data_IF_021367761318
#
_entry.id   IF_021367761318
#
_cell.length_a   1.000
_cell.length_b   1.000
_cell.length_c   1.000
_cell.angle_alpha   90.00
_cell.angle_beta   90.00
_cell.angle_gamma   90.00
#
_symmetry.space_group_name_H-M   'P 1'
#
loop_
_entity.id
_entity.type
_entity.pdbx_description
1 polymer ?
#
# COMPACT_ATOMS: atom_id res chain seq x y z
N UNK A 1 0.52 20.98 26.53
CA UNK A 1 0.56 19.83 26.39
C UNK A 1 0.25 19.71 24.50
N UNK A 2 0.50 19.61 24.14
CA UNK A 2 -0.32 19.31 22.10
C UNK A 2 -1.31 17.86 22.56
N UNK A 3 -2.44 18.12 22.82
CA UNK A 3 -3.21 16.98 22.72
C UNK A 3 -3.41 16.94 21.27
N UNK A 4 -2.70 15.45 20.95
CA UNK A 4 -2.68 15.10 19.66
C UNK A 4 -4.39 14.88 19.24
N UNK A 5 -4.10 14.53 17.72
CA UNK A 5 -5.73 14.76 17.06
C UNK A 5 -6.71 13.56 17.37
N UNK A 6 -7.73 14.06 18.01
CA UNK A 6 -8.51 13.07 18.55
C UNK A 6 -8.71 12.12 17.26
N UNK A 7 -8.61 10.72 18.19
CA UNK A 7 -9.49 9.52 16.94
C UNK A 7 -10.82 9.37 17.46
N UNK A 8 -11.70 9.01 15.90
CA UNK A 8 -12.67 8.40 16.34
C UNK A 8 -12.37 6.68 17.28
N UNK A 9 -14.27 6.76 17.96
CA UNK A 9 -13.89 5.47 18.93
C UNK A 9 -13.79 4.03 18.23
N UNK A 10 -13.18 3.47 19.12
CA UNK A 10 -12.68 2.01 18.78
C UNK A 10 -11.37 1.99 17.71
N UNK A 11 -10.73 3.16 17.48
CA UNK A 11 -9.49 3.16 16.12
C UNK A 11 -8.62 2.97 16.99
N UNK A 12 -7.53 3.37 16.54
CA UNK A 12 -5.78 3.35 16.71
C UNK A 12 -5.43 4.04 14.86
N UNK A 13 -4.16 4.49 15.64
CA UNK A 13 -3.38 4.66 14.41
C UNK A 13 -2.56 3.40 14.02
N UNK A 14 -2.46 3.25 12.50
CA UNK A 14 -1.77 2.14 11.81
C UNK A 14 -0.56 2.04 12.00
N UNK A 15 0.20 1.15 12.90
CA UNK A 15 1.60 1.14 13.23
C UNK A 15 2.15 1.10 11.98
N UNK A 16 1.81 0.28 10.88
CA UNK A 16 2.77 -0.14 9.56
C UNK A 16 2.04 0.89 8.23
N UNK A 17 1.94 2.18 8.50
CA UNK A 17 1.46 3.01 7.79
C UNK A 17 2.42 3.54 7.15
N UNK A 18 3.08 3.43 6.03
CA UNK A 18 4.36 3.88 5.87
C UNK A 18 4.02 5.11 4.49
N UNK A 19 3.14 5.10 3.88
CA UNK A 19 2.35 6.78 2.82
C UNK A 19 1.57 6.82 3.04
N UNK A 20 0.87 7.74 2.77
CA UNK A 20 -0.19 8.00 2.40
C UNK A 20 -1.30 9.36 3.10
N UNK A 21 -2.68 8.78 3.75
CA UNK A 21 -3.65 9.91 4.23
C UNK A 21 -2.88 9.56 5.77
N UNK A 22 -2.01 10.38 6.36
CA UNK A 22 -1.76 10.03 7.86
C UNK A 22 -3.17 10.85 8.40
N UNK A 23 -3.70 10.43 9.88
CA UNK A 23 -4.48 11.41 10.74
C UNK A 23 -3.67 12.31 11.50
N UNK A 24 -4.41 13.59 11.32
CA UNK A 24 -3.89 14.61 11.72
C UNK A 24 -3.20 15.74 10.24
N UNK A 25 -2.61 15.06 9.55
CA UNK A 25 -1.91 16.12 8.62
C UNK A 25 -2.91 16.42 7.24
N UNK A 26 -4.06 16.71 7.50
CA UNK A 26 -4.96 16.94 6.27
C UNK A 26 -5.86 18.17 6.78
N UNK A 27 -6.66 18.69 5.90
CA UNK A 27 -7.84 19.20 5.91
C UNK A 27 -9.18 19.08 6.74
N UNK A 28 -9.03 17.71 6.37
CA UNK A 28 -10.00 16.78 7.29
C UNK A 28 -9.69 16.58 8.34
N UNK A 29 -9.00 16.27 8.59
CA UNK A 29 -7.80 15.41 9.63
C UNK A 29 -7.95 14.33 9.90
N UNK A 30 -8.89 13.65 8.94
CA UNK A 30 -9.11 11.89 8.85
C UNK A 30 -8.19 10.95 7.79
N UNK A 31 -7.70 9.91 8.58
CA UNK A 31 -6.56 9.62 7.70
C UNK A 31 -6.68 7.89 7.83
N UNK A 32 -5.65 7.11 7.40
CA UNK A 32 -6.06 5.67 7.73
C UNK A 32 -6.07 5.47 9.15
N UNK A 33 -6.60 4.70 9.49
CA UNK A 33 -6.45 3.49 11.21
C UNK A 33 -6.75 2.25 11.06
N UNK A 34 -6.66 1.93 12.51
CA UNK A 34 -6.70 0.56 12.05
C UNK A 34 -7.81 0.26 13.17
N UNK A 35 -9.15 -0.54 13.26
CA UNK A 35 -10.44 -0.97 13.82
C UNK A 35 -9.89 -1.81 15.15
N UNK A 36 -10.96 -1.61 16.59
CA UNK A 36 -10.47 -2.75 17.46
C UNK A 36 -10.24 -4.33 16.96
N UNK A 37 -11.31 -4.70 15.85
CA UNK A 37 -11.38 -5.99 15.61
C UNK A 37 -9.98 -6.51 14.48
N UNK A 38 -9.06 -5.11 14.20
CA UNK A 38 -7.80 -5.11 13.64
C UNK A 38 -8.37 -5.42 11.98
N UNK A 39 -9.42 -4.72 11.43
CA UNK A 39 -9.94 -4.13 10.52
C UNK A 39 -8.62 -2.67 9.57
N UNK A 40 -8.40 -2.22 8.51
CA UNK A 40 -8.09 -1.49 8.38
C UNK A 40 -9.44 -0.37 7.68
N UNK A 41 -9.10 0.88 8.53
CA UNK A 41 -10.11 1.64 8.09
C UNK A 41 -9.43 3.17 7.15
N UNK A 42 -10.28 3.03 5.80
CA UNK A 42 -9.55 4.60 5.12
C UNK A 42 -10.81 5.21 4.87
N UNK A 43 -10.55 6.39 4.89
CA UNK A 43 -11.70 7.89 4.78
C UNK A 43 -12.04 7.80 3.55
N UNK A 44 -13.95 7.64 3.94
CA UNK A 44 -14.44 7.71 2.31
C UNK A 44 -15.01 9.64 2.65
N UNK A 45 -14.40 10.13 1.99
CA UNK A 45 -14.44 11.98 2.13
C UNK A 45 -15.84 12.36 0.71
N UNK A 46 -17.27 12.71 1.11
CA UNK A 46 -17.95 13.50 -0.55
C UNK A 46 -17.06 14.04 -1.16
N UNK A 47 -16.87 15.09 -0.57
CA UNK A 47 -15.68 16.03 -1.36
C UNK A 47 -14.54 15.43 -1.90
N UNK A 48 -14.36 14.30 -1.79
CA UNK A 48 -13.08 13.97 -2.35
C UNK A 48 -13.73 12.83 -3.49
N UNK A 49 -13.86 12.70 -4.74
CA UNK A 49 -14.23 12.07 -5.87
C UNK A 49 -13.18 10.63 -5.83
N UNK A 50 -11.37 10.99 -5.36
CA UNK A 50 -10.91 9.87 -5.43
C UNK A 50 -11.61 8.77 -4.39
N UNK A 51 -11.55 8.94 -3.32
CA UNK A 51 -12.14 8.11 -2.35
C UNK A 51 -13.43 7.01 -2.80
N UNK A 52 -14.79 8.71 -2.79
CA UNK A 52 -15.81 7.67 -3.92
C UNK A 52 -15.22 6.60 -4.93
N UNK A 53 -14.39 6.71 -6.02
CA UNK A 53 -14.48 5.94 -7.31
C UNK A 53 -13.04 4.82 -6.52
N UNK A 54 -12.23 4.85 -5.30
CA UNK A 54 -11.88 3.38 -4.93
C UNK A 54 -13.27 2.59 -3.80
N UNK A 55 -14.08 3.34 -3.54
CA UNK A 55 -14.94 2.58 -2.70
C UNK A 55 -15.99 1.84 -3.82
N UNK A 56 -16.50 2.70 -4.91
CA UNK A 56 -17.12 2.24 -6.25
C UNK A 56 -16.50 0.93 -6.70
N UNK A 57 -15.07 1.36 -7.04
CA UNK A 57 -13.93 -0.18 -7.39
C UNK A 57 -14.08 -1.10 -6.66
N UNK A 58 -14.16 -1.18 -5.44
CA UNK A 58 -14.44 -2.69 -3.82
C UNK A 58 -15.58 -2.93 -4.16
N UNK A 59 -16.73 -2.20 -4.63
CA UNK A 59 -18.21 -2.82 -4.51
C UNK A 59 -18.35 -3.37 -6.00
N UNK A 60 -18.07 -3.01 -6.83
CA UNK A 60 -17.49 -3.62 -8.12
C UNK A 60 -17.19 -4.94 -7.96
N UNK A 61 -15.72 -5.09 -7.65
CA UNK A 61 -14.84 -6.10 -7.62
C UNK A 61 -15.26 -7.21 -6.50
N UNK A 62 -16.13 -6.83 -5.36
CA UNK A 62 -16.13 -7.70 -4.65
C UNK A 62 -17.91 -7.81 -4.25
N UNK A 63 -18.42 -7.02 -5.04
CA UNK A 63 -20.30 -7.36 -4.97
C UNK A 63 -20.68 -8.85 -4.82
N UNK A 64 -22.17 -8.91 -4.34
CA UNK A 64 -22.70 -9.86 -4.53
C UNK A 64 -23.02 -11.35 -5.66
N UNK A 65 -22.78 -10.48 -6.81
CA UNK A 65 -23.14 -11.13 -8.16
C UNK A 65 -22.14 -12.47 -7.98
N UNK A 66 -22.18 -13.16 -9.41
CA UNK A 66 -20.95 -13.82 -9.65
C UNK A 66 -20.39 -13.15 -10.69
N UNK A 67 -18.94 -12.77 -10.01
CA UNK A 67 -17.65 -12.00 -11.26
C UNK A 67 -17.69 -12.82 -12.29
N UNK A 68 -16.97 -12.14 -13.28
CA UNK A 68 -16.16 -12.46 -14.21
C UNK A 68 -14.95 -13.28 -13.90
N UNK A 69 -14.30 -14.52 -14.52
CA UNK A 69 -13.08 -14.81 -14.07
C UNK A 69 -12.03 -13.98 -13.82
N UNK A 70 -11.64 -12.81 -14.75
CA UNK A 70 -10.77 -11.54 -13.99
C UNK A 70 -11.07 -11.14 -12.73
N UNK A 71 -12.21 -10.70 -12.62
CA UNK A 71 -12.56 -10.23 -11.32
C UNK A 71 -12.40 -11.10 -10.27
N UNK A 72 -12.63 -12.15 -9.93
CA UNK A 72 -12.47 -13.39 -9.36
C UNK A 72 -10.58 -13.29 -8.93
N UNK A 73 -9.75 -13.34 -9.83
CA UNK A 73 -8.37 -13.17 -9.73
C UNK A 73 -7.49 -11.75 -9.14
N UNK A 74 -8.87 -10.88 -9.62
CA UNK A 74 -8.34 -9.58 -8.86
C UNK A 74 -8.57 -9.69 -7.84
N UNK A 75 -9.62 -10.07 -7.03
CA UNK A 75 -9.76 -10.35 -5.96
C UNK A 75 -8.35 -10.70 -4.99
N UNK A 76 -7.73 -11.97 -5.84
CA UNK A 76 -6.28 -12.56 -5.04
C UNK A 76 -5.16 -11.20 -4.97
N UNK A 77 -5.42 -10.37 -5.34
CA UNK A 77 -4.31 -9.35 -5.19
C UNK A 77 -4.80 -8.39 -4.48
N UNK A 78 -5.87 -8.64 -3.87
CA UNK A 78 -6.59 -7.23 -2.82
C UNK A 78 -6.72 -7.27 -1.90
N UNK A 79 -6.81 -6.50 -0.72
CA UNK A 79 -6.77 -6.51 0.56
C UNK A 79 -8.80 -6.77 0.53
N UNK A 80 -8.95 -7.88 1.47
CA UNK A 80 -10.44 -8.19 1.21
C UNK A 80 -11.20 -6.82 1.87
N UNK A 81 -12.06 -6.91 0.68
CA UNK A 81 -13.51 -5.65 1.06
C UNK A 81 -14.41 -6.02 2.25
N UNK A 82 -14.75 -5.23 3.48
CA UNK A 82 -15.57 -5.62 4.58
C UNK A 82 -16.51 -4.82 4.86
N UNK A 83 -16.68 -3.99 3.59
CA UNK A 83 -18.02 -2.86 3.57
C UNK A 83 -17.63 -1.25 4.11
N UNK A 84 -18.34 -0.82 4.54
CA UNK A 84 -18.25 0.69 4.93
C UNK A 84 -18.42 0.60 6.78
N UNK A 85 -17.64 1.42 7.50
CA UNK A 85 -18.25 1.63 9.26
C UNK A 85 -18.02 3.49 9.26
N UNK A 86 -19.28 3.37 9.51
CA UNK A 86 -19.39 4.68 10.13
C UNK A 86 -19.51 4.89 11.72
N UNK A 87 -19.01 6.05 11.83
CA UNK A 87 -19.20 6.97 13.35
C UNK A 87 -19.13 7.97 13.73
N UNK A 88 -19.06 8.59 14.86
CA UNK A 88 -18.84 10.30 15.24
C UNK A 88 -17.57 10.73 15.19
N UNK A 89 -17.65 11.57 14.64
CA UNK A 89 -15.99 12.35 15.25
C UNK A 89 -16.06 14.01 15.29
N UNK A 90 -15.98 13.67 16.38
CA UNK A 90 -16.12 15.24 16.60
C UNK A 90 -17.59 16.34 16.57
N UNK A 91 -18.61 15.12 17.14
CA UNK A 91 -19.85 15.50 16.98
C UNK A 91 -20.54 15.51 15.20
N UNK A 92 -19.67 14.69 14.37
CA UNK A 92 -19.83 14.74 12.71
C UNK A 92 -20.15 13.54 12.53
N UNK A 93 -21.17 12.43 11.69
CA UNK A 93 -20.51 11.16 11.09
C UNK A 93 -19.66 11.55 9.99
N UNK A 94 -18.90 10.43 10.12
CA UNK A 94 -18.16 10.43 9.25
C UNK A 94 -17.89 8.60 8.83
N UNK A 95 -17.74 8.64 7.79
CA UNK A 95 -17.68 7.10 6.89
C UNK A 95 -16.21 6.67 6.23
N UNK A 96 -16.18 5.52 6.92
CA UNK A 96 -14.40 4.74 6.59
C UNK A 96 -14.86 3.71 5.61
N UNK A 97 -14.17 3.02 4.16
CA UNK A 97 -14.09 2.06 3.50
C UNK A 97 -12.85 0.85 4.50
N UNK A 98 -13.84 0.05 4.94
CA UNK A 98 -13.07 -1.45 5.70
C UNK A 98 -12.79 -2.19 5.19
N UNK A 99 -11.33 -2.30 4.97
CA UNK A 99 -10.65 -3.66 4.46
C UNK A 99 -9.79 -4.53 5.32
N UNK A 100 -9.43 -5.65 5.21
CA UNK A 100 -8.53 -6.51 5.94
C UNK A 100 -6.97 -6.11 5.88
N UNK A 101 -6.80 -6.32 7.54
CA UNK A 101 -5.49 -6.19 7.37
C UNK A 101 -4.16 -7.11 6.72
N UNK A 102 -3.28 -6.31 5.77
CA UNK A 102 -2.62 -7.54 4.86
C UNK A 102 -1.25 -7.69 5.70
N UNK A 103 -1.18 -6.83 6.98
CA UNK A 103 0.49 -7.23 7.99
C UNK A 103 -0.31 -8.15 9.12
N UNK A 104 -1.05 -8.07 9.41
CA UNK A 104 -2.21 -8.87 10.52
C UNK A 104 -1.44 -10.13 11.02
N UNK A 105 -0.79 -11.18 9.73
CA UNK A 105 -0.38 -12.75 10.29
C UNK A 105 1.06 -12.22 10.18
N UNK A 106 1.52 -11.26 10.10
CA UNK A 106 2.92 -11.14 10.44
C UNK A 106 3.46 -10.71 11.39
N UNK A 107 4.13 -11.65 12.65
CA UNK A 107 4.96 -11.24 13.39
C UNK A 107 5.87 -10.09 13.69
N UNK A 108 6.85 -9.30 12.17
CA UNK A 108 7.56 -8.56 12.43
C UNK A 108 7.66 -8.22 10.96
N UNK A 109 6.66 -7.51 10.16
CA UNK A 109 6.63 -7.15 8.92
C UNK A 109 7.36 -6.00 8.70
N UNK A 110 7.88 -6.54 7.67
CA UNK A 110 8.47 -5.49 6.54
C UNK A 110 7.66 -5.29 5.25
N UNK A 111 7.71 -3.85 5.02
CA UNK A 111 6.58 -3.25 4.55
C UNK A 111 7.35 -2.02 3.21
N UNK A 112 6.92 -2.73 1.90
CA UNK A 112 7.44 -1.63 0.76
C UNK A 112 5.68 -1.13 0.27
N UNK A 113 6.12 0.06 -0.27
CA UNK A 113 5.01 0.93 -0.84
C UNK A 113 5.84 1.05 -2.28
N UNK A 114 5.29 0.59 -3.50
CA UNK A 114 5.78 0.80 -4.63
C UNK A 114 5.03 1.11 -5.91
N UNK A 115 4.56 2.93 -5.79
CA UNK A 115 3.72 2.85 -6.97
C UNK A 115 3.89 2.93 -8.49
N UNK A 116 3.18 2.22 -9.11
CA UNK A 116 3.53 1.53 -10.31
C UNK A 116 2.64 2.39 -11.66
N UNK A 117 3.54 2.52 -12.61
CA UNK A 117 3.41 3.03 -13.75
C UNK A 117 4.12 4.27 -14.03
N UNK A 118 4.85 4.68 -15.15
CA UNK A 118 4.91 6.14 -15.90
C UNK A 118 4.51 6.80 -15.43
N UNK A 119 2.95 6.91 -15.53
CA UNK A 119 1.85 7.69 -15.89
C UNK A 119 0.95 7.79 -14.18
N UNK A 120 1.11 8.20 -13.58
CA UNK A 120 0.89 8.59 -12.07
C UNK A 120 -0.63 9.36 -12.08
N UNK A 121 -0.96 10.00 -13.15
CA UNK A 121 -2.38 10.66 -13.24
C UNK A 121 -3.40 10.06 -14.11
N UNK A 122 -4.76 10.19 -13.81
CA UNK A 122 -5.75 9.70 -15.09
C UNK A 122 -5.61 10.75 -16.11
N UNK A 123 -6.99 10.26 -16.95
CA UNK A 123 -7.03 11.00 -18.04
C UNK A 123 -7.82 11.88 -18.21
N UNK A 124 -8.43 11.99 -16.59
CA UNK A 124 -9.36 13.53 -16.38
C UNK A 124 -8.66 14.16 -15.73
N UNK A 125 -7.13 13.90 -15.57
CA UNK A 125 -6.45 14.91 -14.55
C UNK A 125 -6.25 16.17 -15.26
N UNK A 126 -6.44 17.84 -14.73
CA UNK A 126 -6.20 18.59 -15.25
C UNK A 126 -4.50 19.06 -15.67
N UNK A 127 -4.38 19.99 -16.56
CA UNK A 127 -3.06 20.00 -17.23
C UNK A 127 -2.36 20.67 -15.77
N UNK A 128 -2.24 21.06 -14.83
CA UNK A 128 -1.85 21.74 -13.27
C UNK A 128 -1.36 20.26 -13.19
N UNK A 129 -2.82 19.53 -12.69
CA UNK A 129 -1.99 18.09 -11.98
C UNK A 129 -0.98 17.05 -12.70
N UNK A 130 -1.00 17.95 -13.58
CA UNK A 130 -0.65 15.99 -14.86
C UNK A 130 0.87 17.34 -14.46
N UNK A 131 1.30 17.88 -14.66
CA UNK A 131 2.39 18.93 -14.72
C UNK A 131 2.95 18.60 -13.01
N UNK A 132 2.27 18.64 -12.18
CA UNK A 132 2.80 18.17 -10.49
C UNK A 132 3.07 17.05 -10.85
N UNK A 133 2.34 16.02 -11.49
CA UNK A 133 2.42 14.62 -11.40
C UNK A 133 3.67 14.18 -11.93
N UNK A 134 4.36 14.50 -13.19
CA UNK A 134 5.09 14.45 -13.98
C UNK A 134 6.36 15.16 -13.41
N UNK A 135 6.56 16.38 -12.53
CA UNK A 135 7.58 16.63 -11.84
C UNK A 135 8.00 16.23 -10.24
N UNK A 136 7.04 15.42 -10.03
CA UNK A 136 7.68 14.70 -8.94
C UNK A 136 8.84 13.41 -9.20
N UNK A 137 9.04 12.74 -10.06
CA UNK A 137 10.05 11.86 -9.81
C UNK A 137 10.21 11.87 -11.31
N UNK A 138 11.40 11.83 -12.04
CA UNK A 138 12.59 12.75 -13.36
C UNK A 138 12.14 10.94 -13.83
N UNK A 139 12.78 10.02 -13.30
CA UNK A 139 13.23 8.74 -13.78
C UNK A 139 11.32 7.93 -14.01
N UNK A 140 10.48 7.83 -13.52
CA UNK A 140 9.70 7.73 -13.48
C UNK A 140 9.39 7.31 -14.84
N UNK A 141 9.44 7.49 -15.69
CA UNK A 141 8.85 7.06 -17.25
C UNK A 141 10.28 6.08 -17.80
N UNK A 142 11.33 5.99 -17.14
CA UNK A 142 12.46 5.21 -17.40
C UNK A 142 12.46 3.97 -16.21
N UNK A 143 11.66 3.85 -14.89
CA UNK A 143 11.74 2.54 -14.30
C UNK A 143 10.28 2.00 -14.35
N UNK A 144 9.37 3.03 -15.12
CA UNK A 144 8.16 2.25 -14.64
C UNK A 144 7.02 1.89 -13.34
N UNK A 145 8.01 2.74 -12.39
CA UNK A 145 7.22 2.54 -10.85
C UNK A 145 8.42 4.03 -9.76
N UNK A 146 7.78 4.02 -8.49
CA UNK A 146 8.56 4.54 -7.21
C UNK A 146 8.39 3.81 -6.45
N UNK A 147 9.31 3.63 -5.27
CA UNK A 147 9.42 3.34 -3.94
C UNK A 147 8.54 5.00 -3.13
N UNK A 148 7.41 4.59 -2.45
CA UNK A 148 6.54 5.27 -2.01
C UNK A 148 7.54 5.90 -0.32
N UNK A 149 7.42 4.79 -0.06
CA UNK A 149 8.48 4.41 1.53
C UNK A 149 8.62 2.71 1.24
N UNK A 150 9.21 2.39 2.56
CA UNK A 150 9.63 1.10 3.14
C UNK A 150 9.88 1.27 4.87
N UNK A 151 9.80 0.41 5.04
CA UNK A 151 9.93 -0.14 7.03
C UNK A 151 10.89 -1.31 6.70
N UNK A 152 12.00 -1.15 7.00
CA UNK A 152 12.32 -2.67 7.21
C UNK A 152 12.67 -3.21 8.59
N UNK A 153 13.13 -4.48 8.80
CA UNK A 153 13.73 -4.60 10.72
C UNK A 153 14.92 -4.68 10.50
N UNK A 154 16.25 -4.11 10.98
CA UNK A 154 17.28 -4.70 11.06
C UNK A 154 17.33 -5.58 12.24
N UNK A 155 18.13 -7.11 11.83
CA UNK A 155 18.46 -7.81 13.19
C UNK A 155 19.55 -7.98 13.72
N UNK A 156 20.51 -6.64 13.47
CA UNK A 156 21.77 -6.24 13.73
C UNK A 156 21.30 -5.37 15.22
N UNK A 157 20.43 -4.17 14.77
CA UNK A 157 20.23 -2.95 15.46
C UNK A 157 18.74 -3.40 16.24
N UNK A 158 18.01 -4.27 15.83
CA UNK A 158 17.14 -4.83 16.61
C UNK A 158 15.83 -3.98 16.57
N UNK A 159 15.85 -3.27 15.36
CA UNK A 159 15.13 -2.09 15.66
C UNK A 159 14.32 -1.82 14.04
N UNK A 160 13.14 -1.23 13.68
CA UNK A 160 12.85 -1.01 12.83
C UNK A 160 13.73 0.75 11.54
N UNK A 161 14.00 0.52 10.38
CA UNK A 161 14.27 1.53 9.81
C UNK A 161 12.95 1.84 8.61
N UNK A 162 12.89 3.27 8.79
CA UNK A 162 11.90 3.61 7.88
C UNK A 162 12.22 4.89 6.62
N UNK A 163 11.99 3.98 5.55
CA UNK A 163 13.07 5.30 4.43
C UNK A 163 10.98 5.89 3.26
N UNK A 164 11.29 7.11 4.20
CA UNK A 164 9.78 7.86 3.68
C UNK A 164 9.77 8.26 2.58
N UNK A 165 8.93 9.11 1.78
CA UNK A 165 8.83 9.75 0.18
C UNK A 165 9.92 10.53 -0.12
N UNK A 166 10.86 11.37 0.65
CA UNK A 166 12.27 11.81 -0.21
C UNK A 166 13.27 10.61 -0.75
N UNK A 167 13.29 9.45 0.72
CA UNK A 167 14.24 8.68 -0.09
C UNK A 167 14.10 7.70 -0.90
N UNK A 168 12.68 7.71 -1.52
CA UNK A 168 11.95 6.61 -3.00
C UNK A 168 12.41 7.83 -4.07
N UNK A 169 11.99 9.41 -3.91
CA UNK A 169 12.43 10.05 -4.85
C UNK A 169 13.60 10.42 -5.06
N UNK A 170 15.22 10.05 -4.13
CA UNK A 170 15.84 10.42 -4.91
C UNK A 170 16.68 9.10 -5.37
N UNK A 171 15.71 7.94 -5.45
CA UNK A 171 16.06 6.83 -6.35
C UNK A 171 16.16 7.13 -7.99
N UNK A 172 17.54 6.73 -8.39
CA UNK A 172 18.01 6.62 -9.85
C UNK A 172 17.63 5.20 -10.44
N UNK A 173 17.97 4.90 -11.66
CA UNK A 173 18.30 3.79 -12.23
C UNK A 173 19.22 3.20 -11.77
N UNK A 174 20.31 4.01 -11.16
CA UNK A 174 21.45 3.07 -11.40
C UNK A 174 21.64 2.63 -9.58
N UNK A 175 20.41 3.09 -8.65
CA UNK A 175 20.46 3.58 -7.47
C UNK A 175 19.40 2.41 -6.61
N UNK A 176 18.71 1.90 -7.79
CA UNK A 176 16.97 1.51 -7.27
C UNK A 176 17.22 0.17 -6.73
N UNK A 177 18.09 -0.78 -7.75
CA UNK A 177 18.70 -2.14 -7.19
C UNK A 177 19.06 -2.34 -5.88
N UNK A 178 19.73 -1.34 -5.21
CA UNK A 178 20.52 -1.48 -3.92
C UNK A 178 19.30 -0.84 -2.92
N UNK A 179 18.00 -0.17 -3.24
CA UNK A 179 17.14 0.39 -2.33
C UNK A 179 16.45 -0.97 -2.36
N UNK A 180 15.80 -2.04 -3.44
CA UNK A 180 15.07 -3.24 -3.19
C UNK A 180 15.94 -4.04 -2.51
N UNK A 181 17.63 -4.33 -2.73
CA UNK A 181 18.74 -5.41 -1.71
C UNK A 181 18.27 -5.06 -0.24
N UNK A 182 18.07 -3.13 0.23
CA UNK A 182 18.08 -2.96 1.64
C UNK A 182 16.49 -3.56 1.72
N UNK A 183 15.41 -3.34 1.37
CA UNK A 183 14.54 -3.85 1.54
C UNK A 183 14.07 -5.24 1.86
N UNK A 184 15.14 -6.34 0.91
CA UNK A 184 14.76 -7.50 1.39
C UNK A 184 15.81 -8.19 2.21
N UNK A 185 16.40 -7.20 3.05
CA UNK A 185 17.34 -7.30 4.48
C UNK A 185 18.34 -7.89 3.62
N UNK A 186 18.83 -7.56 2.45
CA UNK A 186 20.09 -8.09 2.19
C UNK A 186 21.18 -6.97 2.42
N UNK A 187 22.43 -7.51 3.08
CA UNK A 187 23.09 -6.84 3.93
C UNK A 187 24.99 -7.33 3.32
N UNK A 188 26.29 -6.67 3.66
CA UNK A 188 27.35 -7.19 3.50
C UNK A 188 27.63 -8.62 4.38
N UNK A 189 26.73 -8.50 5.24
CA UNK A 189 26.64 -9.84 6.43
C UNK A 189 25.90 -10.39 6.09
N UNK A 190 24.56 -10.64 5.59
CA UNK A 190 23.51 -11.46 4.84
C UNK A 190 23.36 -10.92 3.18
N UNK A 191 24.04 -11.66 2.26
CA UNK A 191 24.63 -10.99 0.86
C UNK A 191 23.67 -11.91 0.41
N UNK A 192 23.10 -13.07 1.01
CA UNK A 192 22.05 -13.92 -0.33
C UNK A 192 20.69 -13.59 -0.27
N UNK A 193 20.06 -13.96 -1.10
CA UNK A 193 18.85 -13.72 -1.51
C UNK A 193 17.80 -14.15 -0.45
N UNK A 194 16.62 -13.81 0.14
CA UNK A 194 15.83 -14.25 0.56
C UNK A 194 15.08 -15.51 0.38
N UNK A 195 14.86 -16.49 1.07
CA UNK A 195 14.27 -17.54 0.37
C UNK A 195 13.27 -17.03 0.15
N UNK A 196 12.57 -16.47 0.06
CA UNK A 196 10.74 -16.60 -0.19
C UNK A 196 10.72 -15.17 -1.50
N UNK A 197 11.92 -15.19 -2.05
CA UNK A 197 12.34 -14.16 -3.74
C UNK A 197 11.62 -15.02 -4.57
N UNK A 198 11.82 -16.01 -4.69
CA UNK A 198 11.27 -17.25 -5.64
C UNK A 198 9.94 -16.48 -5.52
N UNK A 199 8.86 -16.81 -4.62
CA UNK A 199 7.42 -16.76 -4.38
C UNK A 199 6.82 -14.54 -3.89
N UNK A 200 7.92 -14.18 -3.95
CA UNK A 200 7.28 -13.03 -4.46
C UNK A 200 7.27 -12.34 -5.92
N UNK A 201 8.19 -13.21 -7.02
CA UNK A 201 8.42 -13.17 -8.14
C UNK A 201 7.93 -13.92 -8.93
N UNK A 202 6.85 -15.32 -8.62
CA UNK A 202 5.63 -15.49 -8.99
C UNK A 202 4.77 -15.11 -8.90
N UNK A 203 4.33 -14.27 -7.78
CA UNK A 203 3.46 -13.83 -7.19
C UNK A 203 3.23 -12.36 -8.22
N UNK A 204 4.44 -11.30 -8.33
CA UNK A 204 4.88 -10.39 -9.35
C UNK A 204 4.25 -10.53 -10.90
N UNK A 205 4.41 -12.07 -10.99
CA UNK A 205 4.71 -12.53 -12.66
C UNK A 205 2.58 -12.93 -12.62
N UNK A 206 1.84 -13.52 -11.63
CA UNK A 206 0.77 -13.32 -11.79
C UNK A 206 -0.04 -11.99 -11.95
N UNK A 207 0.47 -10.94 -10.74
CA UNK A 207 -0.39 -9.61 -11.05
C UNK A 207 0.23 -9.33 -12.81
N UNK A 208 1.61 -9.14 -13.14
CA UNK A 208 1.61 -9.28 -14.57
C UNK A 208 0.23 -9.87 -15.74
N UNK A 209 0.31 -11.14 -15.12
CA UNK A 209 -0.18 -11.98 -16.14
C UNK A 209 -1.99 -11.50 -16.46
N UNK A 210 -2.26 -11.15 -15.04
CA UNK A 210 -3.81 -10.30 -15.17
C UNK A 210 -3.68 -9.10 -15.58
N UNK A 211 -2.69 -8.22 -15.63
CA UNK A 211 -2.87 -6.99 -16.16
C UNK A 211 -2.54 -7.18 -17.96
N UNK A 212 -1.77 -7.87 -18.24
CA UNK A 212 -1.81 -7.98 -19.58
C UNK A 212 -2.99 -9.24 -20.26
N UNK A 213 -3.75 -9.11 -19.67
CA UNK A 213 -5.54 -10.13 -20.36
C UNK A 213 -6.23 -9.37 -19.77
N UNK A 214 -6.17 -8.62 -18.56
CA UNK A 214 -7.55 -8.05 -18.50
C UNK A 214 -7.72 -6.55 -19.63
N UNK A 215 -9.31 -6.15 -19.61
CA UNK A 215 -8.92 -5.30 -20.22
C UNK A 215 -10.80 -4.36 -19.53
N UNK A 216 -10.77 -4.53 -18.40
CA UNK A 216 -11.99 -4.05 -17.67
C UNK A 216 -11.67 -2.54 -17.26
N UNK A 217 -9.86 -2.85 -16.70
CA UNK A 217 -9.49 -1.38 -15.51
C UNK A 217 -8.11 -1.17 -16.10
N UNK A 218 -8.22 0.75 -15.63
CA UNK A 218 -6.56 1.20 -16.24
C UNK A 218 -6.29 2.10 -15.15
N UNK A 219 -5.47 1.38 -14.63
CA UNK A 219 -4.97 1.72 -12.63
C UNK A 219 -4.18 2.91 -13.06
N UNK A 220 -4.07 4.08 -12.38
CA UNK A 220 -3.29 5.29 -12.30
C UNK A 220 -2.68 5.57 -10.87
N UNK A 221 -1.59 5.52 -10.45
CA UNK A 221 -1.31 5.76 -9.30
C UNK A 221 -1.51 4.87 -7.99
N UNK A 222 -2.21 3.94 -8.65
CA UNK A 222 -2.13 2.77 -7.40
C UNK A 222 -0.36 2.32 -7.24
N UNK A 223 -0.81 0.91 -6.36
CA UNK A 223 0.61 0.64 -5.64
C UNK A 223 0.87 -0.72 -5.19
N UNK A 224 1.91 -1.63 -5.69
CA UNK A 224 1.64 -2.84 -4.95
C UNK A 224 2.59 -2.41 -3.49
N UNK A 225 2.07 -3.50 -2.64
CA UNK A 225 2.00 -3.18 -0.96
C UNK A 225 3.33 -4.88 -1.06
N UNK A 226 4.36 -4.42 -0.73
CA UNK A 226 5.33 -5.91 -0.40
C UNK A 226 5.24 -5.93 0.83
N UNK A 227 4.77 -7.49 1.18
CA UNK A 227 4.75 -7.16 2.61
C UNK A 227 5.72 -8.86 3.47
N UNK A 228 6.70 -9.08 4.01
CA UNK A 228 7.31 -10.11 4.37
C UNK A 228 7.52 -10.27 5.34
N UNK A 229 7.47 -11.10 6.21
CA UNK A 229 8.01 -11.86 8.03
C UNK A 229 9.45 -11.62 8.15
N UNK A 230 10.17 -10.49 8.72
CA UNK A 230 11.41 -10.71 9.01
C UNK A 230 11.79 -11.97 9.99
N UNK A 231 10.97 -12.47 10.51
CA UNK A 231 11.17 -13.39 11.54
C UNK A 231 11.19 -15.10 10.59
N UNK A 232 12.36 -15.48 10.69
CA UNK A 232 12.81 -17.05 10.25
C UNK A 232 12.15 -17.83 11.04
N UNK A 233 11.26 -18.15 11.86
CA UNK A 233 11.06 -19.13 12.58
C UNK A 233 10.61 -20.81 12.15
N UNK A 234 11.70 -21.22 12.02
CA UNK A 234 11.66 -22.85 10.87
C UNK A 234 10.31 -23.87 11.36
N UNK A 235 9.62 -24.24 10.06
CA UNK A 235 9.24 -25.20 9.80
C UNK A 235 8.16 -24.92 8.58
N UNK A 236 6.98 -23.79 8.96
CA UNK A 236 6.58 -23.00 7.96
C UNK A 236 7.94 -22.09 7.07
N UNK A 237 7.60 -22.33 5.87
CA UNK A 237 8.41 -20.89 4.89
C UNK A 237 8.27 -19.87 5.34
N UNK A 238 9.36 -18.60 5.20
CA UNK A 238 8.96 -17.27 5.86
C UNK A 238 7.73 -16.85 4.82
N UNK A 239 7.10 -16.35 5.21
CA UNK A 239 5.64 -15.61 4.73
C UNK A 239 5.91 -14.50 3.96
N UNK A 240 5.22 -14.08 2.76
CA UNK A 240 5.42 -13.05 1.82
C UNK A 240 3.84 -12.90 1.39
N UNK A 241 3.65 -11.60 1.22
CA UNK A 241 2.51 -11.00 0.57
C UNK A 241 2.60 -9.91 -0.45
N UNK A 242 2.68 -10.08 -1.56
CA UNK A 242 2.39 -9.08 -2.20
C UNK A 242 0.85 -8.30 -2.57
N UNK A 243 0.44 -7.48 -2.52
CA UNK A 243 -1.03 -6.79 -3.33
C UNK A 243 -0.99 -5.99 -3.87
N UNK A 244 -1.88 -5.29 -4.30
CA UNK A 244 -1.91 -4.56 -5.56
C UNK A 244 -3.19 -3.76 -4.51
#
# INVERSE_FOLDING_TARGET
MNVGTPLPVETSLFDYQIAGHVHGNKKTKLGLLKHKDGSILKPLLPSDKRTLREHKFYEEVFGAGEPPPDLLTLRTFLPKYLGTWKTDYLGQEVEYLRLDDVTREFRRPCVMDVKIGAQTYDPLAPPEKVALEEAKYRWGWQLGFRILGMRVFDHSEQKYHVYGKDYGLKQTPDTILEAFKTFLGMTRQQPNSPKFLPDLLLQLEHIRHWFETQRFYAFYSSSLLIVYDSLSESSNGQKINCVA
#
